data_IF_189656479008
#
_entry.id   IF_189656479008
#
_cell.length_a   1.000
_cell.length_b   1.000
_cell.length_c   1.000
_cell.angle_alpha   90.00
_cell.angle_beta   90.00
_cell.angle_gamma   90.00
#
_symmetry.space_group_name_H-M   'P 1'
#
loop_
_entity.id
_entity.type
_entity.pdbx_description
1 polymer ?
#
# COMPACT_ATOMS: atom_id res chain seq x y z
N UNK A 1 14.59 -10.00 -43.89
CA UNK A 1 13.87 -8.92 -42.41
C UNK A 1 14.86 -9.15 -41.59
N UNK A 2 15.19 -8.90 -41.09
CA UNK A 2 16.64 -8.90 -40.07
C UNK A 2 15.40 -8.28 -38.44
N UNK A 3 14.95 -8.79 -37.66
CA UNK A 3 14.47 -8.66 -36.43
C UNK A 3 15.42 -7.58 -35.91
N UNK A 4 15.12 -6.40 -35.51
CA UNK A 4 16.05 -5.73 -34.43
C UNK A 4 15.59 -5.85 -33.22
N UNK A 5 16.98 -6.22 -33.25
CA UNK A 5 16.44 -7.22 -31.45
C UNK A 5 16.41 -5.67 -30.62
N UNK A 6 15.44 -5.59 -29.99
CA UNK A 6 15.37 -3.99 -28.85
C UNK A 6 16.22 -4.66 -27.79
N UNK A 7 17.53 -4.46 -27.96
CA UNK A 7 18.21 -3.98 -26.18
C UNK A 7 17.35 -3.36 -25.83
N UNK A 8 16.86 -3.93 -24.28
CA UNK A 8 16.71 -3.50 -23.01
C UNK A 8 17.34 -2.69 -22.98
N UNK A 9 16.73 -1.03 -22.69
CA UNK A 9 16.78 -0.20 -21.84
C UNK A 9 18.01 -0.39 -20.93
N UNK A 10 19.41 0.03 -20.74
CA UNK A 10 20.02 0.83 -19.54
C UNK A 10 19.52 1.26 -18.63
N UNK A 11 19.45 0.14 -17.19
CA UNK A 11 19.28 0.81 -16.28
C UNK A 11 20.06 1.69 -15.47
N UNK A 12 19.96 2.32 -14.68
CA UNK A 12 21.14 3.12 -14.17
C UNK A 12 20.71 3.53 -12.29
N UNK A 13 21.94 3.57 -11.87
CA UNK A 13 21.73 3.58 -10.15
C UNK A 13 22.73 4.29 -9.86
N UNK A 14 22.59 5.26 -8.74
CA UNK A 14 24.10 6.26 -8.13
C UNK A 14 23.11 6.26 -6.99
N UNK A 15 24.46 5.74 -5.71
CA UNK A 15 24.29 5.83 -4.60
C UNK A 15 25.55 6.36 -3.65
N UNK A 16 25.10 6.88 -2.65
CA UNK A 16 26.27 7.30 -1.70
C UNK A 16 26.12 6.50 -0.39
N UNK A 17 27.51 5.52 -0.48
CA UNK A 17 28.12 4.67 0.37
C UNK A 17 28.75 5.08 1.36
N UNK A 18 28.83 4.68 2.66
CA UNK A 18 29.73 5.40 3.70
C UNK A 18 30.93 3.65 3.90
N UNK A 19 31.81 4.02 3.49
CA UNK A 19 32.88 3.17 3.75
C UNK A 19 34.24 3.56 4.50
N UNK A 20 34.70 2.41 5.64
CA UNK A 20 35.43 3.01 6.75
C UNK A 20 36.92 3.47 6.23
N UNK A 21 37.00 4.89 6.81
CA UNK A 21 38.66 5.46 6.75
C UNK A 21 39.27 4.44 6.67
N UNK A 22 40.62 4.25 5.89
CA UNK A 22 42.01 3.85 5.98
C UNK A 22 42.62 4.08 7.28
N UNK A 23 42.63 5.34 7.00
CA UNK A 23 43.62 6.45 7.82
C UNK A 23 43.16 7.49 8.94
N UNK A 24 42.65 7.75 10.54
CA UNK A 24 41.99 8.33 11.26
C UNK A 24 42.67 9.39 11.50
N UNK A 25 44.04 9.95 11.21
CA UNK A 25 44.65 10.79 11.49
C UNK A 25 45.11 12.14 10.31
N UNK A 26 44.58 11.91 9.47
CA UNK A 26 44.52 13.25 8.51
C UNK A 26 43.11 13.09 7.32
N UNK A 27 42.39 13.37 8.19
CA UNK A 27 40.76 13.63 7.48
C UNK A 27 40.63 14.74 7.05
N UNK A 28 40.21 15.15 5.84
CA UNK A 28 39.56 16.27 5.51
C UNK A 28 38.08 15.99 5.21
N UNK A 29 37.11 16.93 5.01
CA UNK A 29 36.00 16.95 5.26
C UNK A 29 35.35 15.74 4.45
N UNK A 30 34.62 14.85 4.08
CA UNK A 30 34.30 13.44 3.39
C UNK A 30 34.85 12.50 3.05
N UNK A 31 36.05 12.63 4.41
CA UNK A 31 36.63 11.10 4.15
C UNK A 31 35.76 9.74 4.87
N UNK A 32 35.53 8.96 3.99
CA UNK A 32 34.74 7.89 4.32
C UNK A 32 33.33 7.88 3.67
N UNK A 33 33.18 8.72 2.48
CA UNK A 33 32.07 8.47 1.69
C UNK A 33 32.90 8.64 0.06
N UNK A 34 31.72 7.29 -0.60
CA UNK A 34 31.90 7.06 -1.78
C UNK A 34 30.78 7.40 -2.73
N UNK A 35 30.93 8.37 -4.09
CA UNK A 35 29.49 7.81 -4.89
C UNK A 35 29.79 6.71 -6.15
N UNK A 36 28.82 6.27 -6.03
CA UNK A 36 28.62 5.34 -6.93
C UNK A 36 27.59 4.79 -8.09
N UNK A 37 27.92 5.76 -9.17
CA UNK A 37 27.25 5.43 -10.46
C UNK A 37 27.16 3.97 -11.31
N UNK A 38 26.45 3.44 -11.23
CA UNK A 38 26.37 1.62 -11.82
C UNK A 38 25.25 2.06 -13.18
N UNK A 39 25.82 1.28 -14.45
CA UNK A 39 25.51 1.36 -15.43
C UNK A 39 24.95 -0.43 -15.75
N UNK A 40 23.25 -0.40 -15.47
CA UNK A 40 23.07 -2.04 -15.54
C UNK A 40 22.82 -2.49 -16.85
N UNK A 41 22.95 -3.21 -17.53
CA UNK A 41 22.42 -4.34 -19.06
C UNK A 41 22.16 -5.43 -18.31
N UNK A 42 21.59 -6.18 -19.69
CA UNK A 42 21.34 -7.57 -19.38
C UNK A 42 22.18 -8.27 -18.66
N UNK A 43 23.31 -8.55 -18.86
CA UNK A 43 24.35 -9.49 -18.84
C UNK A 43 25.84 -8.80 -18.42
N UNK A 44 25.92 -7.64 -18.70
CA UNK A 44 27.11 -6.70 -18.00
C UNK A 44 26.51 -5.80 -17.53
N UNK A 45 27.75 -4.62 -16.40
CA UNK A 45 27.36 -3.60 -16.16
C UNK A 45 28.52 -2.67 -15.55
N UNK A 46 28.63 -1.52 -15.93
CA UNK A 46 29.84 -0.90 -15.70
C UNK A 46 30.07 0.32 -14.40
N UNK A 47 30.57 0.42 -13.85
CA UNK A 47 30.78 1.28 -12.41
C UNK A 47 31.62 2.52 -12.80
N UNK A 48 31.31 3.79 -12.36
CA UNK A 48 31.85 4.48 -12.23
C UNK A 48 32.02 5.44 -10.79
N UNK A 49 33.13 5.73 -9.96
CA UNK A 49 33.08 5.82 -8.48
C UNK A 49 34.33 6.85 -7.96
N UNK A 50 33.74 7.57 -7.40
CA UNK A 50 34.42 8.61 -7.00
C UNK A 50 34.31 8.81 -5.27
N UNK A 51 35.20 9.52 -4.66
CA UNK A 51 35.70 9.94 -3.25
C UNK A 51 35.93 11.59 -3.37
N UNK A 52 35.22 12.49 -4.19
CA UNK A 52 35.51 13.75 -4.42
C UNK A 52 36.41 14.42 -4.94
N UNK A 53 37.61 13.35 -4.83
CA UNK A 53 38.76 13.64 -5.39
C UNK A 53 39.53 12.91 -6.73
N UNK A 54 39.28 12.09 -6.22
CA UNK A 54 39.68 10.84 -7.24
C UNK A 54 38.15 10.26 -7.86
N UNK A 55 38.54 9.53 -9.35
CA UNK A 55 37.80 8.87 -9.63
C UNK A 55 37.93 7.50 -10.34
N UNK A 56 37.07 6.68 -10.35
CA UNK A 56 37.60 4.77 -10.86
C UNK A 56 36.53 4.50 -11.71
N UNK A 57 36.54 3.44 -12.33
CA UNK A 57 36.16 2.93 -13.42
C UNK A 57 36.07 1.40 -13.26
N UNK A 58 35.32 0.89 -13.88
CA UNK A 58 35.35 -0.29 -13.98
C UNK A 58 34.10 -0.99 -14.92
N UNK A 59 34.56 -1.70 -16.20
CA UNK A 59 33.53 -2.07 -17.27
C UNK A 59 33.97 -3.71 -16.72
N UNK A 60 32.43 -4.30 -16.52
CA UNK A 60 32.08 -5.72 -16.07
C UNK A 60 31.77 -6.40 -17.12
N UNK A 61 32.50 -7.24 -18.43
CA UNK A 61 32.47 -7.44 -19.55
C UNK A 61 31.22 -8.60 -19.68
N UNK A 62 30.60 -9.33 -20.76
CA UNK A 62 29.88 -9.95 -20.66
C UNK A 62 29.98 -11.37 -20.09
N UNK A 63 31.56 -11.45 -20.86
CA UNK A 63 31.81 -12.93 -19.76
C UNK A 63 32.49 -12.77 -18.92
N UNK A 64 33.10 -11.62 -17.98
CA UNK A 64 33.76 -11.69 -16.60
C UNK A 64 32.50 -11.96 -15.95
N UNK A 65 31.41 -11.33 -16.21
CA UNK A 65 29.94 -11.00 -15.27
C UNK A 65 29.50 -12.91 -15.45
N UNK A 66 29.67 -13.46 -16.63
CA UNK A 66 29.39 -14.84 -16.57
C UNK A 66 30.25 -15.64 -16.18
N UNK A 67 31.44 -15.35 -15.89
CA UNK A 67 32.82 -16.43 -15.06
C UNK A 67 32.42 -16.16 -13.17
N UNK A 68 31.87 -14.70 -12.80
CA UNK A 68 31.27 -14.22 -11.87
C UNK A 68 30.25 -15.20 -11.26
N UNK A 69 29.22 -15.03 -11.65
CA UNK A 69 27.70 -15.55 -11.43
C UNK A 69 28.14 -16.87 -11.80
N UNK A 70 28.74 -18.17 -12.42
CA UNK A 70 29.19 -19.37 -11.80
C UNK A 70 29.93 -19.68 -10.87
N UNK A 71 30.66 -18.77 -10.23
CA UNK A 71 31.27 -18.86 -9.11
C UNK A 71 30.96 -18.67 -8.13
N UNK A 72 29.35 -18.66 -8.17
CA UNK A 72 28.15 -18.39 -7.15
C UNK A 72 27.21 -18.76 -7.24
N UNK A 73 27.41 -20.21 -7.98
CA UNK A 73 26.45 -21.14 -8.67
C UNK A 73 25.05 -20.05 -8.56
N UNK A 74 24.83 -19.19 -9.62
CA UNK A 74 23.84 -18.32 -9.67
C UNK A 74 23.71 -17.80 -11.28
N UNK A 75 22.33 -17.88 -11.55
CA UNK A 75 22.55 -17.28 -12.91
C UNK A 75 23.19 -15.87 -12.78
N UNK A 76 23.35 -15.03 -14.10
CA UNK A 76 23.51 -14.07 -14.27
C UNK A 76 23.02 -12.90 -14.29
N UNK A 77 21.32 -13.09 -14.36
CA UNK A 77 20.41 -11.78 -13.65
C UNK A 77 20.15 -11.96 -12.01
N UNK A 78 20.59 -13.01 -11.72
CA UNK A 78 20.91 -12.96 -10.49
C UNK A 78 21.77 -12.22 -9.63
N UNK A 79 22.64 -12.67 -10.22
CA UNK A 79 24.15 -11.92 -9.69
C UNK A 79 24.31 -10.45 -9.88
N UNK A 80 23.08 -10.07 -11.33
CA UNK A 80 23.41 -8.58 -11.27
C UNK A 80 22.18 -7.99 -10.68
N UNK A 81 21.16 -8.71 -10.36
CA UNK A 81 20.07 -8.03 -9.60
C UNK A 81 20.78 -8.01 -7.83
N UNK A 82 21.52 -9.01 -7.62
CA UNK A 82 21.92 -8.85 -6.11
C UNK A 82 22.92 -7.23 -6.43
N UNK A 83 23.81 -7.22 -7.49
CA UNK A 83 24.71 -6.21 -7.61
C UNK A 83 24.20 -5.00 -8.01
N UNK A 84 23.27 -4.62 -8.05
CA UNK A 84 22.04 -3.32 -8.13
C UNK A 84 21.43 -3.36 -7.25
N UNK A 85 20.81 -4.24 -6.50
CA UNK A 85 20.13 -4.06 -5.02
C UNK A 85 21.12 -3.57 -4.34
N UNK A 86 22.23 -3.96 -3.75
CA UNK A 86 23.06 -3.24 -3.07
C UNK A 86 24.30 -2.12 -3.26
N UNK A 87 23.92 -1.75 -4.98
CA UNK A 87 25.01 -0.66 -5.22
C UNK A 87 24.33 0.67 -5.69
N UNK A 88 22.69 0.51 -5.95
CA UNK A 88 21.31 0.97 -6.25
C UNK A 88 21.08 2.27 -4.45
N UNK A 89 20.95 1.42 -3.81
CA UNK A 89 21.09 1.85 -1.73
C UNK A 89 21.69 1.21 -1.04
N UNK A 90 22.33 1.79 -0.26
CA UNK A 90 23.36 1.33 0.95
C UNK A 90 22.57 1.02 1.43
N UNK A 91 22.58 -0.64 2.03
CA UNK A 91 22.11 -1.65 3.05
C UNK A 91 22.68 -1.12 4.17
N UNK A 92 21.27 -1.97 5.41
CA UNK A 92 21.78 -1.22 6.49
C UNK A 92 23.09 -2.74 7.46
N UNK A 93 22.73 -3.85 7.20
CA UNK A 93 23.38 -5.24 7.05
C UNK A 93 24.59 -5.43 6.73
N UNK A 94 24.92 -4.62 5.60
CA UNK A 94 26.26 -4.87 4.75
C UNK A 94 27.59 -3.68 5.14
N UNK A 95 28.30 -4.70 5.71
CA UNK A 95 29.90 -3.68 5.34
C UNK A 95 30.11 -3.22 4.40
N UNK A 96 30.16 -1.96 3.62
CA UNK A 96 31.43 -1.78 2.10
C UNK A 96 32.67 -1.35 2.74
N UNK A 97 33.75 -1.63 1.83
CA UNK A 97 34.69 -1.13 1.84
C UNK A 97 35.45 -0.64 0.38
N UNK A 98 36.35 0.22 0.39
CA UNK A 98 36.91 1.01 -0.72
C UNK A 98 38.20 1.11 -0.19
N UNK A 99 39.14 0.63 -0.51
CA UNK A 99 40.62 -0.01 -0.47
C UNK A 99 41.45 0.12 -1.45
N UNK A 100 42.91 0.78 -1.09
CA UNK A 100 44.31 0.61 -2.23
C UNK A 100 44.22 -1.06 -2.80
N UNK A 101 44.18 -1.02 -3.87
CA UNK A 101 44.42 -2.59 -4.33
C UNK A 101 45.60 -2.42 -5.75
N UNK A 102 46.53 -1.50 -5.50
CA UNK A 102 47.77 -0.79 -6.20
C UNK A 102 48.19 -0.48 -7.48
N UNK A 103 48.77 0.09 -7.91
CA UNK A 103 48.79 0.96 -9.22
C UNK A 103 47.72 2.33 -9.75
N UNK A 104 47.42 2.48 -7.94
CA UNK A 104 45.79 3.42 -8.29
C UNK A 104 44.91 3.08 -8.34
N UNK A 105 44.79 1.43 -8.48
CA UNK A 105 43.55 1.04 -8.52
C UNK A 105 42.97 0.65 -6.95
N UNK A 106 41.43 1.00 -7.19
CA UNK A 106 40.84 0.57 -5.83
C UNK A 106 40.07 -0.70 -6.04
N UNK A 107 39.49 -0.96 -5.14
CA UNK A 107 38.58 -2.47 -4.76
C UNK A 107 37.29 -2.06 -4.12
N UNK A 108 36.43 -1.69 -4.69
CA UNK A 108 35.08 -1.77 -4.11
C UNK A 108 34.59 -3.29 -3.70
N UNK A 109 34.11 -3.55 -2.09
CA UNK A 109 33.54 -4.39 -1.71
C UNK A 109 32.41 -4.16 -0.94
N UNK A 110 31.14 -5.35 -0.81
CA UNK A 110 30.11 -5.18 0.73
C UNK A 110 30.08 -6.27 0.58
N UNK A 111 29.73 -6.26 2.17
CA UNK A 111 29.38 -8.16 2.46
C UNK A 111 27.64 -8.64 2.29
N UNK A 112 27.24 -9.71 2.39
CA UNK A 112 25.70 -9.91 2.10
C UNK A 112 25.89 -11.23 3.03
N UNK A 113 24.50 -11.78 3.13
CA UNK A 113 23.94 -12.93 3.96
C UNK A 113 23.63 -14.08 2.65
N UNK A 114 24.25 -15.44 2.55
CA UNK A 114 23.14 -16.27 1.61
C UNK A 114 23.12 -17.28 2.93
N UNK A 115 22.04 -17.92 3.07
CA UNK A 115 21.79 -19.29 3.50
C UNK A 115 22.68 -19.47 4.84
N UNK A 116 22.57 -18.16 5.71
CA UNK A 116 22.97 -18.25 7.17
C UNK A 116 24.99 -17.75 6.67
N UNK A 117 25.03 -17.75 5.50
CA UNK A 117 26.61 -17.88 5.30
C UNK A 117 27.19 -16.07 4.92
N UNK A 118 28.00 -15.53 5.47
CA UNK A 118 28.55 -13.81 5.42
C UNK A 118 29.37 -13.96 4.36
N UNK A 119 29.35 -13.40 2.90
CA UNK A 119 30.00 -13.60 1.61
C UNK A 119 30.09 -11.97 1.22
N UNK A 120 31.43 -11.63 0.19
CA UNK A 120 31.68 -11.07 0.37
C UNK A 120 31.92 -11.00 -1.12
N UNK A 121 30.96 -9.99 -2.16
CA UNK A 121 31.54 -9.30 -3.49
C UNK A 121 32.38 -8.22 -3.60
N UNK A 122 33.64 -8.48 -4.15
CA UNK A 122 34.57 -7.60 -4.61
C UNK A 122 34.97 -7.98 -6.26
N UNK A 123 34.64 -5.98 -6.55
CA UNK A 123 35.31 -5.78 -7.63
C UNK A 123 36.33 -5.00 -7.98
N UNK A 124 37.18 -4.79 -9.09
CA UNK A 124 38.81 -4.10 -9.15
C UNK A 124 38.34 -2.92 -9.92
N UNK A 125 38.76 -1.61 -9.64
CA UNK A 125 38.52 -0.23 -10.31
C UNK A 125 39.34 0.33 -11.06
N UNK A 126 39.71 0.96 -12.01
CA UNK A 126 40.98 1.22 -12.07
C UNK A 126 40.90 2.80 -12.30
N UNK A 127 42.11 3.38 -12.00
CA UNK A 127 42.10 4.83 -12.35
C UNK A 127 41.20 5.45 -13.54
N UNK A 128 40.19 6.55 -13.62
CA UNK A 128 39.71 6.96 -14.72
C UNK A 128 40.51 7.74 -15.72
N UNK A 129 41.02 8.09 -17.04
CA UNK A 129 41.81 8.45 -17.49
C UNK A 129 41.00 9.72 -17.51
N UNK A 130 40.18 10.07 -17.05
CA UNK A 130 39.74 11.56 -16.86
C UNK A 130 39.06 11.49 -15.71
N UNK A 131 39.59 12.28 -14.65
CA UNK A 131 38.96 12.57 -13.03
C UNK A 131 37.89 12.98 -13.24
N UNK A 132 38.34 14.31 -13.90
CA UNK A 132 37.21 15.18 -13.44
C UNK A 132 35.90 15.18 -14.52
N UNK A 133 36.12 15.10 -15.61
CA UNK A 133 35.00 14.27 -16.36
C UNK A 133 33.97 13.71 -16.12
N UNK A 134 34.74 12.26 -15.14
CA UNK A 134 33.76 11.00 -14.56
C UNK A 134 33.34 11.76 -13.51
N UNK A 135 33.36 12.71 -12.92
CA UNK A 135 33.32 13.06 -11.64
C UNK A 135 31.91 14.05 -12.07
N UNK A 136 31.94 15.05 -13.56
CA UNK A 136 30.77 15.71 -13.48
C UNK A 136 29.86 15.07 -13.95
N UNK A 137 30.29 13.54 -14.73
CA UNK A 137 28.98 13.14 -15.01
C UNK A 137 28.38 12.32 -14.30
N UNK A 138 29.04 12.43 -13.13
CA UNK A 138 28.18 11.62 -11.77
C UNK A 138 27.19 12.75 -11.14
N UNK A 139 27.70 14.25 -11.06
CA UNK A 139 27.01 14.96 -10.51
C UNK A 139 25.87 15.54 -11.38
N UNK A 140 26.17 15.59 -12.95
CA UNK A 140 25.25 16.07 -14.03
C UNK A 140 24.08 14.69 -13.92
N UNK A 141 24.24 13.35 -13.82
CA UNK A 141 23.29 12.23 -13.36
C UNK A 141 22.85 12.76 -12.16
N UNK A 142 23.09 13.32 -11.18
CA UNK A 142 22.50 13.25 -10.00
C UNK A 142 21.17 14.73 -9.72
N UNK A 143 22.28 15.82 -10.26
CA UNK A 143 21.58 16.77 -10.64
C UNK A 143 20.09 16.36 -11.81
N UNK A 144 20.57 15.76 -12.92
CA UNK A 144 19.16 15.70 -13.69
C UNK A 144 18.23 14.95 -13.19
N UNK A 145 18.26 13.76 -11.68
CA UNK A 145 17.84 12.85 -11.44
C UNK A 145 17.05 13.79 -10.12
N UNK A 146 17.42 14.74 -9.62
CA UNK A 146 17.26 15.50 -8.74
C UNK A 146 15.66 16.82 -9.42
N UNK A 147 16.23 16.69 -10.32
CA UNK A 147 15.42 17.92 -11.43
C UNK A 147 13.91 17.06 -11.52
N UNK A 148 14.18 16.08 -12.24
CA UNK A 148 13.32 14.86 -12.22
C UNK A 148 12.35 14.54 -11.22
N UNK A 149 13.24 14.10 -10.27
CA UNK A 149 12.55 13.93 -9.05
C UNK A 149 11.67 15.51 -8.59
N UNK A 150 11.70 16.27 -8.17
CA UNK A 150 11.47 17.24 -7.78
C UNK A 150 9.94 17.70 -8.86
N UNK A 151 10.21 17.68 -10.15
CA UNK A 151 9.03 17.79 -11.27
C UNK A 151 7.67 17.13 -10.72
N UNK A 152 8.16 15.69 -10.49
CA UNK A 152 7.73 14.66 -10.08
C UNK A 152 6.80 14.75 -8.59
N UNK A 153 7.36 15.22 -7.89
CA UNK A 153 6.79 15.32 -6.23
C UNK A 153 5.88 17.11 -6.89
N UNK A 154 6.32 17.67 -7.11
CA UNK A 154 5.16 19.04 -7.00
C UNK A 154 3.93 18.07 -8.35
N UNK A 155 4.00 17.54 -9.62
CA UNK A 155 3.28 17.21 -10.13
C UNK A 155 2.46 15.72 -8.93
N UNK A 156 2.86 15.29 -8.48
CA UNK A 156 1.96 14.33 -7.98
C UNK A 156 1.45 14.82 -6.08
N UNK A 157 1.87 16.38 -5.74
CA UNK A 157 0.85 16.88 -5.05
C UNK A 157 0.04 17.18 -5.59
N UNK A 158 -0.42 18.33 -6.89
CA UNK A 158 -1.13 19.07 -6.98
C UNK A 158 -1.99 17.77 -7.88
N UNK A 159 -1.62 16.49 -8.10
CA UNK A 159 -3.03 15.86 -8.43
C UNK A 159 -3.63 15.10 -7.29
N UNK A 160 -3.00 15.13 -6.31
CA UNK A 160 -3.46 14.38 -4.64
C UNK A 160 -4.10 16.01 -4.11
N UNK A 161 -3.99 16.65 -4.44
CA UNK A 161 -4.41 18.02 -3.89
C UNK A 161 -6.27 18.26 -4.48
N UNK A 162 -5.81 17.96 -5.95
CA UNK A 162 -7.13 17.95 -6.87
C UNK A 162 -7.97 16.81 -6.27
N UNK A 163 -7.83 15.19 -6.00
CA UNK A 163 -8.69 14.28 -5.94
C UNK A 163 -9.08 14.60 -4.39
N UNK A 164 -8.06 14.99 -3.78
CA UNK A 164 -8.93 15.38 -2.10
C UNK A 164 -10.17 16.01 -2.35
N UNK A 165 -9.94 17.26 -2.75
CA UNK A 165 -10.85 18.33 -3.44
C UNK A 165 -12.17 17.41 -3.81
N UNK A 166 -11.96 16.72 -4.71
CA UNK A 166 -12.96 16.22 -5.53
C UNK A 166 -13.63 14.93 -4.59
N UNK A 167 -12.86 14.64 -3.77
CA UNK A 167 -13.29 13.24 -2.70
C UNK A 167 -14.53 14.27 -1.70
N UNK A 168 -13.70 15.30 -1.67
CA UNK A 168 -14.37 16.44 -0.09
C UNK A 168 -15.64 16.57 -0.83
N UNK A 169 -15.83 16.85 -2.25
CA UNK A 169 -17.27 17.55 -2.70
C UNK A 169 -18.05 16.06 -3.24
N UNK A 170 -17.33 15.20 -3.07
CA UNK A 170 -18.41 14.30 -3.36
C UNK A 170 -19.47 13.36 -1.58
N UNK A 171 -17.98 13.70 -1.25
CA UNK A 171 -19.04 13.59 0.57
C UNK A 171 -19.98 14.77 0.57
N UNK A 172 -19.71 15.75 0.58
CA UNK A 172 -20.83 16.52 0.79
C UNK A 172 -22.33 16.51 -0.09
N UNK A 173 -21.91 15.58 -1.57
CA UNK A 173 -23.27 15.53 -2.81
C UNK A 173 -23.61 14.44 -1.89
N UNK A 174 -22.85 13.36 -1.02
CA UNK A 174 -23.58 12.26 -0.81
C UNK A 174 -24.46 12.43 0.71
N UNK A 175 -23.95 13.13 1.23
CA UNK A 175 -24.33 13.94 2.92
C UNK A 175 -25.90 14.58 2.33
N UNK A 176 -25.79 15.29 1.47
CA UNK A 176 -26.98 16.13 0.84
C UNK A 176 -28.07 15.12 0.19
N UNK A 177 -27.63 14.45 -0.61
CA UNK A 177 -28.27 13.47 -1.01
C UNK A 177 -29.20 12.21 0.35
N UNK A 178 -28.65 11.71 0.90
CA UNK A 178 -28.88 11.55 1.87
C UNK A 178 -29.78 11.74 3.06
N UNK A 179 -29.85 12.92 3.10
CA UNK A 179 -30.57 14.37 3.58
C UNK A 179 -31.91 14.44 2.85
N UNK A 180 -31.81 14.98 1.87
CA UNK A 180 -32.96 15.09 0.89
C UNK A 180 -33.83 13.79 0.51
N UNK A 181 -33.28 12.20 0.38
CA UNK A 181 -34.01 11.11 0.54
C UNK A 181 -34.42 10.75 1.69
N UNK A 182 -34.11 11.32 2.89
CA UNK A 182 -34.52 10.81 4.52
C UNK A 182 -36.03 11.81 4.08
N UNK A 183 -35.66 13.17 3.93
CA UNK A 183 -37.23 14.02 3.89
C UNK A 183 -38.13 13.72 2.60
N UNK A 184 -37.66 13.10 2.01
CA UNK A 184 -38.57 12.39 0.51
C UNK A 184 -39.42 11.49 1.28
N UNK A 185 -38.74 10.45 1.70
CA UNK A 185 -39.09 9.42 2.47
C UNK A 185 -40.05 9.42 3.51
N UNK A 186 -39.94 10.33 4.75
CA UNK A 186 -40.81 10.97 6.12
C UNK A 186 -41.67 11.79 4.71
N UNK A 187 -41.74 12.76 3.98
CA UNK A 187 -43.04 13.20 3.59
C UNK A 187 -44.12 12.21 2.80
N UNK A 188 -43.35 10.82 2.00
CA UNK A 188 -44.28 10.29 1.20
C UNK A 188 -44.92 9.52 1.95
N UNK A 189 -44.19 8.34 3.40
CA UNK A 189 -44.85 7.86 4.75
C UNK A 189 -45.77 8.62 5.23
N UNK A 190 -45.72 9.70 6.05
CA UNK A 190 -46.86 10.70 6.06
C UNK A 190 -47.57 11.00 5.29
N UNK A 191 -48.09 10.89 3.89
CA UNK A 191 -49.24 11.21 2.92
C UNK A 191 -49.69 9.64 2.54
N UNK A 192 -49.05 8.83 2.68
CA UNK A 192 -49.76 7.16 2.76
C UNK A 192 -50.23 6.94 4.32
N UNK A 193 -50.01 7.07 5.45
CA UNK A 193 -50.10 7.37 6.66
C UNK A 193 -52.03 8.53 6.73
N UNK A 194 -51.66 9.47 6.10
CA UNK A 194 -52.72 10.18 5.90
C UNK A 194 -53.99 9.32 4.32
N UNK A 195 -53.47 9.26 3.84
CA UNK A 195 -54.21 8.48 3.10
C UNK A 195 -55.24 7.04 3.77
N UNK A 196 -54.31 6.11 4.87
CA UNK A 196 -54.39 5.22 5.44
C UNK A 196 -55.28 5.59 6.50
N UNK A 197 -55.39 6.51 7.30
CA UNK A 197 -56.52 7.11 7.67
C UNK A 197 -57.64 7.50 7.56
N UNK A 198 -57.74 8.08 6.47
CA UNK A 198 -59.09 8.67 5.61
C UNK A 198 -59.63 7.44 5.05
N UNK A 199 -59.11 6.61 4.43
CA UNK A 199 -59.87 5.23 4.17
C UNK A 199 -60.20 4.49 5.77
N UNK A 200 -59.46 4.17 7.23
CA UNK A 200 -60.25 3.85 8.00
C UNK A 200 -61.10 4.66 8.75
N UNK A 201 -61.10 5.97 8.92
CA UNK A 201 -61.95 6.49 9.00
C UNK A 201 -63.62 6.04 8.12
N UNK A 202 -63.88 6.48 6.45
CA UNK A 202 -64.34 5.99 5.87
C UNK A 202 -65.27 4.40 5.97
N UNK A 203 -64.26 3.44 6.39
CA UNK A 203 -64.73 2.02 6.74
C UNK A 203 -65.62 2.32 8.30
N UNK A 204 -64.95 3.06 9.21
CA UNK A 204 -65.69 3.01 10.37
C UNK A 204 -67.39 3.65 10.16
N UNK A 205 -67.36 5.02 9.58
CA UNK A 205 -68.61 5.34 8.97
C UNK A 205 -69.81 4.57 8.43
N UNK A 206 -69.12 3.62 7.17
CA UNK A 206 -69.71 3.05 6.66
C UNK A 206 -70.20 1.82 7.37
N UNK A 207 -69.55 1.41 8.55
CA UNK A 207 -69.93 0.26 9.42
C UNK A 207 -71.18 1.12 10.38
N UNK A 208 -70.64 1.77 10.80
CA UNK A 208 -71.74 2.65 11.84
C UNK A 208 -72.97 2.77 10.99
N UNK A 209 -73.22 3.36 9.34
CA UNK A 209 -74.33 3.13 9.12
C UNK A 209 -75.18 2.01 8.50
N UNK A 210 -74.42 0.59 8.90
CA UNK A 210 -74.88 -0.77 8.33
C UNK A 210 -75.27 -0.89 9.79
N UNK A 211 -75.09 -1.06 11.00
CA UNK A 211 -75.44 -1.02 12.11
C UNK A 211 -76.69 0.13 12.46
N UNK A 212 -76.72 1.33 12.20
CA UNK A 212 -77.74 2.04 12.09
C UNK A 212 -79.26 1.86 11.28
N UNK A 213 -79.15 1.21 10.11
CA UNK A 213 -79.83 0.48 9.38
C UNK A 213 -80.45 -0.64 10.15
N UNK A 214 -79.71 -1.40 10.28
CA UNK A 214 -80.14 -2.87 11.21
C UNK A 214 -80.79 -2.12 12.45
N UNK A 215 -80.74 -1.38 12.89
CA UNK A 215 -81.31 -1.17 14.06
C UNK A 215 -82.52 -0.53 13.77
N UNK A 216 -82.75 0.65 12.69
CA UNK A 216 -83.94 0.83 12.46
C UNK A 216 -84.67 0.20 11.40
N UNK A 217 -84.10 -0.93 11.24
CA UNK A 217 -85.21 -2.12 10.83
C UNK A 217 -85.75 -3.24 11.85
N UNK A 218 -84.97 -3.01 12.82
CA UNK A 218 -85.68 -4.10 14.14
C UNK A 218 -87.05 -3.12 15.19
N UNK A 219 -88.07 -3.65 14.77
CA UNK A 219 -88.82 -3.32 15.86
C UNK A 219 -88.91 -4.34 16.85
N UNK A 220 -88.56 -4.00 18.24
CA UNK A 220 -88.15 -4.61 19.41
C UNK A 220 -88.53 -5.91 19.81
N UNK A 221 -87.14 -6.77 19.87
CA UNK A 221 -87.24 -8.43 20.57
C UNK A 221 -86.10 -8.45 21.18
N UNK A 222 -85.91 -9.48 22.19
CA UNK A 222 -84.88 -9.49 22.50
C UNK A 222 -83.28 -9.13 22.50
N UNK A 223 -82.96 -9.17 24.09
CA UNK A 223 -81.96 -8.90 24.78
C UNK A 223 -81.50 -10.03 24.76
N UNK A 224 -79.93 -9.92 24.69
CA UNK A 224 -79.14 -11.13 25.74
C UNK A 224 -77.85 -10.26 25.83
N UNK A 225 -77.50 -10.36 27.44
CA UNK A 225 -76.28 -9.89 28.19
C UNK A 225 -75.34 -10.88 27.54
N UNK A 226 -74.11 -10.38 27.38
CA UNK A 226 -72.98 -11.04 28.15
C UNK A 226 -71.81 -10.10 27.70
N UNK A 227 -70.81 -9.60 28.72
CA UNK A 227 -69.96 -9.57 29.37
C UNK A 227 -68.36 -9.85 28.39
N UNK A 228 -67.47 -8.47 28.81
CA UNK A 228 -66.09 -8.90 29.32
C UNK A 228 -65.18 -9.38 28.75
N UNK A 229 -63.87 -9.32 29.15
CA UNK A 229 -62.57 -9.63 29.12
C UNK A 229 -62.17 -10.37 27.83
N UNK A 230 -61.12 -9.42 27.30
CA UNK A 230 -59.65 -9.82 27.10
C UNK A 230 -59.01 -10.81 26.31
N UNK A 231 -57.66 -10.74 25.90
CA UNK A 231 -56.98 -11.25 25.36
C UNK A 231 -56.88 -13.03 23.91
N UNK A 232 -56.38 -12.37 22.74
CA UNK A 232 -54.96 -13.18 22.53
C UNK A 232 -54.60 -12.75 20.91
N UNK A 233 -53.66 -12.08 20.48
CA UNK A 233 -52.56 -12.44 20.61
C UNK A 233 -53.12 -13.71 18.94
N UNK A 234 -53.63 -13.93 18.00
CA UNK A 234 -52.73 -14.31 17.12
C UNK A 234 -51.98 -14.07 15.62
N UNK A 235 -50.53 -13.26 15.91
CA UNK A 235 -49.90 -13.05 14.78
C UNK A 235 -49.62 -14.31 13.95
N UNK A 236 -50.63 -14.31 12.86
CA UNK A 236 -50.66 -15.51 11.63
C UNK A 236 -49.12 -15.21 10.86
N UNK A 237 -48.04 -15.55 10.98
CA UNK A 237 -46.89 -16.01 10.35
C UNK A 237 -47.42 -16.56 8.96
N UNK A 238 -47.28 -16.03 8.07
CA UNK A 238 -47.03 -16.47 6.68
C UNK A 238 -45.50 -17.34 6.67
N UNK A 239 -44.95 -18.15 6.90
CA UNK A 239 -43.63 -18.81 6.48
C UNK A 239 -44.40 -19.98 5.80
N UNK A 240 -44.21 -20.06 4.45
CA UNK A 240 -43.97 -20.56 3.66
C UNK A 240 -42.70 -21.06 2.70
N UNK A 241 -41.47 -21.67 3.01
CA UNK A 241 -41.10 -22.22 2.41
C UNK A 241 -39.68 -21.57 1.89
N UNK A 242 -38.66 -21.50 2.28
CA UNK A 242 -37.24 -21.28 1.43
C UNK A 242 -36.49 -22.51 1.70
N UNK A 243 -36.21 -23.17 0.91
CA UNK A 243 -34.83 -24.33 0.57
C UNK A 243 -34.96 -24.18 -0.69
N UNK A 244 -33.36 -24.27 -1.28
CA UNK A 244 -32.32 -24.66 -0.86
C UNK A 244 -31.95 -25.03 -2.42
N UNK A 245 -30.66 -24.70 -2.23
CA UNK A 245 -28.78 -25.28 -2.71
C UNK A 245 -29.17 -24.73 -4.62
N UNK A 246 -27.38 -24.59 -4.40
CA UNK A 246 -26.84 -25.05 -5.93
C UNK A 246 -27.23 -23.50 -6.50
N UNK A 247 -25.72 -22.81 -6.91
CA UNK A 247 -24.31 -22.65 -6.62
C UNK A 247 -23.67 -22.99 -7.88
N UNK A 248 -22.48 -22.49 -8.34
CA UNK A 248 -21.66 -23.08 -9.68
C UNK A 248 -22.14 -23.74 -11.11
N UNK A 249 -21.71 -23.03 -11.94
CA UNK A 249 -20.49 -21.78 -12.26
C UNK A 249 -20.41 -21.31 -13.96
N UNK A 250 -20.11 -20.68 -14.38
CA UNK A 250 -18.52 -20.46 -14.78
C UNK A 250 -18.10 -19.50 -15.32
N UNK A 251 -16.50 -19.44 -14.45
CA UNK A 251 -15.80 -18.18 -15.02
C UNK A 251 -15.78 -18.33 -16.62
N UNK A 252 -14.20 -17.71 -17.21
CA UNK A 252 -12.95 -17.29 -16.76
C UNK A 252 -11.52 -16.33 -16.49
N UNK A 253 -11.02 -16.02 -15.72
CA UNK A 253 -9.66 -15.60 -15.38
C UNK A 253 -9.44 -14.10 -16.19
N UNK A 254 -8.11 -13.21 -15.94
CA UNK A 254 -7.47 -13.12 -14.72
C UNK A 254 -6.85 -12.00 -15.28
N UNK A 255 -6.61 -10.45 -13.73
CA UNK A 255 -5.25 -10.91 -12.54
C UNK A 255 -5.56 -10.09 -11.85
N UNK A 256 -4.63 -9.45 -10.66
CA UNK A 256 -4.09 -8.62 -9.90
C UNK A 256 -4.20 -7.90 -9.25
N UNK A 257 -4.13 -7.99 -7.73
CA UNK A 257 -3.48 -7.62 -6.73
C UNK A 257 -4.37 -6.31 -6.15
N UNK A 258 -4.89 -5.87 -5.18
CA UNK A 258 -5.26 -5.06 -4.04
C UNK A 258 -5.72 -5.08 -2.71
N UNK A 259 -4.45 -4.79 -1.74
CA UNK A 259 -4.41 -4.58 -0.37
C UNK A 259 -5.29 -3.97 0.57
N UNK A 260 -5.37 -4.52 1.57
CA UNK A 260 -6.50 -4.19 2.78
C UNK A 260 -5.31 -3.11 3.73
N UNK A 261 -6.00 -1.96 3.64
CA UNK A 261 -5.35 -1.13 4.55
C UNK A 261 -6.31 -1.01 5.99
N UNK A 262 -6.42 -1.77 7.43
CA UNK A 262 -7.36 -1.33 8.55
C UNK A 262 -6.20 0.23 9.36
N UNK A 263 -7.09 0.94 9.77
CA UNK A 263 -6.69 1.41 10.39
C UNK A 263 -7.76 1.50 12.17
N UNK A 264 -7.04 1.73 13.48
CA UNK A 264 -7.99 1.29 14.16
C UNK A 264 -8.58 2.16 15.12
N UNK A 265 -9.49 1.37 16.23
CA UNK A 265 -10.11 2.05 17.48
C UNK A 265 -9.56 1.82 18.10
N UNK A 266 -9.73 2.80 19.36
CA UNK A 266 -9.46 2.77 20.99
C UNK A 266 -10.28 2.30 21.85
N UNK A 267 -10.36 1.67 22.33
CA UNK A 267 -11.27 1.57 23.62
C UNK A 267 -10.95 0.85 25.40
N UNK A 268 -10.84 1.46 26.35
CA UNK A 268 -10.45 0.53 27.57
C UNK A 268 -11.24 -0.40 28.29
N UNK A 269 -10.90 -1.66 28.75
CA UNK A 269 -11.58 -1.65 30.00
C UNK A 269 -10.41 -2.30 30.82
N UNK A 270 -10.71 -2.21 31.98
CA UNK A 270 -10.07 -2.42 33.14
C UNK A 270 -10.00 -3.62 34.20
N UNK A 271 -9.15 -4.14 34.64
CA UNK A 271 -9.05 -5.66 35.72
C UNK A 271 -7.72 -5.00 36.60
N UNK A 272 -8.16 -4.80 38.20
CA UNK A 272 -7.12 -4.57 38.99
C UNK A 272 -7.19 -5.88 39.80
N UNK A 273 -5.72 -6.28 40.76
CA UNK A 273 -5.75 -7.40 41.03
C UNK A 273 -4.10 -7.78 41.55
N UNK A 274 -3.69 -7.25 42.85
CA UNK A 274 -2.77 -7.58 43.40
C UNK A 274 -1.66 -8.76 43.65
N UNK A 275 -0.32 -8.77 43.21
CA UNK A 275 0.51 -7.78 44.95
C UNK A 275 0.80 -9.00 45.47
N UNK A 276 2.68 -8.77 45.33
CA UNK A 276 3.46 -9.13 46.22
C UNK A 276 4.92 -9.13 45.86
N UNK A 277 5.30 -7.88 46.84
CA UNK A 277 6.79 -7.75 46.30
C UNK A 277 7.55 -8.93 47.35
N UNK A 278 9.13 -9.00 46.66
CA UNK A 278 10.17 -9.31 47.62
C UNK A 278 11.23 -8.36 47.05
N UNK A 279 11.66 -6.92 48.01
CA UNK A 279 13.00 -7.12 48.20
C UNK A 279 14.19 -7.90 48.33
N UNK A 280 15.41 -8.13 47.86
CA UNK A 280 16.43 -8.55 48.65
C UNK A 280 17.62 -7.59 47.88
N UNK A 281 17.94 -6.70 49.13
CA UNK A 281 19.59 -6.47 48.76
C UNK A 281 20.24 -7.09 50.01
N UNK A 282 21.79 -6.84 49.47
CA UNK A 282 23.22 -7.22 50.22
C UNK A 282 23.78 -8.54 49.71
N UNK A 283 24.55 -8.29 48.85
CA UNK A 283 26.30 -7.57 49.73
C UNK A 283 27.02 -7.01 48.46
#
# INVERSE_FOLDING_TARGET
>A
MAAASSAAPARHSCAKLSVPVEDPKAVPAGAGTVFVKATWLPSRFSLAVTDGAGAWVADASDHEVRLRAEQWDQPVADYLALAEHYLAFQQPDSTYSFHDAGKGNRRLSWTFERQGTKLEWRWKLQPSPNTQQTISEILDFLMDANIRLSEEVVRKTQSFDKLKQEAEKCLQQSERFNNEKAEFEQATFSKFVAVLNSKKAKLRQLRDKVVELESAGKNPKEEVEQEEENSTDRTELFEGESDKEASINDEPSGTGSGNVHSSPEKSASTSRGRGRGRKRAKK
#
